data_IF_585683400860
#
_entry.id   IF_585683400860
#
_cell.length_a   1.000
_cell.length_b   1.000
_cell.length_c   1.000
_cell.angle_alpha   90.00
_cell.angle_beta   90.00
_cell.angle_gamma   90.00
#
_symmetry.space_group_name_H-M   'P 1'
#
loop_
_entity.id
_entity.type
_entity.pdbx_description
1 polymer ?
#
# COMPACT_ATOMS: atom_id res chain seq x y z
N UNK A 1 20.85 -7.14 -57.84
CA UNK A 1 21.31 -5.47 -58.55
C UNK A 1 20.54 -4.54 -57.48
N UNK A 2 21.59 -4.15 -56.45
CA UNK A 2 21.23 -3.16 -56.00
C UNK A 2 21.67 -1.94 -56.51
N UNK A 3 20.75 -0.51 -56.48
CA UNK A 3 21.47 0.92 -56.25
C UNK A 3 22.02 1.08 -55.42
N UNK A 4 23.26 2.13 -55.64
CA UNK A 4 23.60 2.52 -54.45
C UNK A 4 22.64 3.52 -54.68
N UNK A 5 22.66 4.68 -52.93
CA UNK A 5 22.52 5.99 -53.02
C UNK A 5 24.00 6.23 -52.39
N UNK A 6 24.40 7.45 -52.90
CA UNK A 6 25.60 8.20 -52.30
C UNK A 6 25.34 8.28 -50.98
N UNK A 7 26.16 8.69 -50.26
CA UNK A 7 26.65 9.03 -48.98
C UNK A 7 27.52 10.55 -49.13
N UNK A 8 26.88 11.48 -48.52
CA UNK A 8 27.66 12.77 -49.19
C UNK A 8 29.10 12.88 -48.01
N UNK A 9 30.11 13.67 -47.74
CA UNK A 9 30.98 13.99 -46.75
C UNK A 9 30.65 14.76 -46.10
N UNK A 10 31.00 14.28 -44.58
CA UNK A 10 30.51 15.02 -43.30
C UNK A 10 30.01 14.02 -41.68
N UNK A 11 30.90 12.74 -41.56
CA UNK A 11 30.78 12.46 -41.04
C UNK A 11 30.94 12.76 -39.37
N UNK A 12 29.90 13.37 -39.00
CA UNK A 12 30.14 14.09 -37.24
C UNK A 12 30.30 13.16 -36.47
N UNK A 13 31.28 13.48 -35.50
CA UNK A 13 31.80 12.53 -34.50
C UNK A 13 30.86 11.60 -33.60
N UNK A 14 31.20 10.31 -33.58
CA UNK A 14 30.23 9.09 -32.80
C UNK A 14 29.65 9.69 -31.36
N UNK A 15 28.40 10.07 -31.35
CA UNK A 15 27.69 10.23 -29.24
C UNK A 15 27.89 9.40 -28.93
N UNK A 16 27.85 7.65 -28.78
CA UNK A 16 27.98 6.60 -28.43
C UNK A 16 28.67 7.10 -26.82
N UNK A 17 28.56 6.90 -25.52
CA UNK A 17 28.82 7.04 -24.59
C UNK A 17 29.48 6.07 -23.74
N UNK A 18 29.47 5.32 -24.40
CA UNK A 18 30.09 3.79 -23.57
C UNK A 18 31.09 3.82 -23.30
N UNK A 19 31.76 3.74 -21.96
CA UNK A 19 33.31 3.29 -21.89
C UNK A 19 33.59 2.13 -22.27
N UNK A 20 34.91 2.56 -23.05
CA UNK A 20 36.20 1.48 -23.86
C UNK A 20 36.48 1.00 -23.21
N UNK A 21 36.14 -0.22 -22.78
CA UNK A 21 37.04 -0.97 -21.67
C UNK A 21 38.54 -1.46 -22.47
N UNK A 22 39.61 -0.73 -22.24
CA UNK A 22 40.88 -1.48 -23.16
C UNK A 22 41.12 -2.20 -21.75
N UNK A 23 41.71 -3.60 -22.30
CA UNK A 23 41.51 -4.66 -21.57
C UNK A 23 42.83 -4.99 -20.60
N UNK A 24 42.67 -5.73 -19.72
CA UNK A 24 43.23 -5.88 -18.38
C UNK A 24 44.20 -5.70 -18.09
N UNK A 25 44.47 -4.74 -17.33
CA UNK A 25 45.23 -4.31 -16.23
C UNK A 25 44.79 -4.48 -15.11
N UNK A 26 45.50 -5.37 -13.87
CA UNK A 26 45.54 -5.11 -13.18
C UNK A 26 46.65 -4.28 -12.31
N UNK A 27 45.88 -3.32 -11.36
CA UNK A 27 46.82 -2.32 -10.95
C UNK A 27 46.07 -2.66 -9.06
N UNK A 28 46.78 -3.30 -8.35
CA UNK A 28 46.27 -3.44 -7.47
C UNK A 28 47.17 -2.57 -5.89
N UNK A 29 46.77 -2.00 -5.63
CA UNK A 29 46.90 -1.61 -4.07
C UNK A 29 47.18 -0.07 -4.08
N UNK A 30 46.66 1.27 -3.29
CA UNK A 30 46.35 1.39 -2.30
C UNK A 30 44.96 1.46 -1.88
N UNK A 31 44.42 1.06 -0.61
CA UNK A 31 43.48 1.34 -0.24
C UNK A 31 43.66 2.94 1.12
N UNK A 32 42.99 4.19 0.20
CA UNK A 32 43.11 5.29 1.43
C UNK A 32 41.98 5.06 2.23
N UNK A 33 42.14 4.33 2.86
CA UNK A 33 40.58 3.76 4.15
C UNK A 33 40.81 4.52 4.98
N UNK A 34 40.93 6.02 4.98
CA UNK A 34 41.09 6.68 6.02
C UNK A 34 39.79 8.31 5.90
N UNK A 35 39.75 8.54 4.59
CA UNK A 35 38.69 9.61 5.33
C UNK A 35 37.04 9.13 4.61
N UNK A 36 36.62 7.81 4.41
CA UNK A 36 35.60 7.45 4.27
C UNK A 36 35.21 6.83 5.23
N UNK A 37 35.22 7.39 6.68
CA UNK A 37 34.85 6.74 8.03
C UNK A 37 34.27 7.54 8.56
N UNK A 38 33.50 8.32 7.98
CA UNK A 38 32.71 9.64 8.94
C UNK A 38 30.89 9.80 8.55
N UNK A 39 30.96 9.47 7.64
CA UNK A 39 29.15 9.99 7.11
C UNK A 39 28.53 8.59 6.26
N UNK A 40 28.19 7.40 7.18
CA UNK A 40 27.11 7.00 6.68
C UNK A 40 26.33 7.06 8.68
N UNK A 41 25.96 8.31 8.50
CA UNK A 41 24.69 8.35 9.16
C UNK A 41 23.75 7.71 8.59
N UNK A 42 23.33 6.38 9.31
CA UNK A 42 21.97 5.58 9.75
C UNK A 42 20.97 6.12 8.82
N UNK A 43 20.70 4.99 7.73
CA UNK A 43 19.53 5.21 7.43
C UNK A 43 18.63 4.57 8.01
N UNK A 44 17.61 5.19 9.31
CA UNK A 44 16.86 4.61 10.46
C UNK A 44 15.95 3.97 9.55
N UNK A 45 15.67 2.93 9.66
CA UNK A 45 14.10 1.89 9.09
C UNK A 45 13.19 3.15 9.87
N UNK A 46 12.04 3.92 8.78
CA UNK A 46 11.41 4.09 9.36
C UNK A 46 10.39 2.93 9.38
N UNK A 47 9.74 1.72 9.84
CA UNK A 47 9.33 0.97 9.97
C UNK A 47 7.75 1.61 10.38
N UNK A 48 6.74 1.58 9.45
CA UNK A 48 5.31 1.59 9.90
C UNK A 48 4.87 1.16 11.09
N UNK A 49 4.45 2.12 11.86
CA UNK A 49 3.85 1.50 13.60
C UNK A 49 2.25 0.93 12.82
N UNK A 50 2.07 0.03 12.74
CA UNK A 50 0.46 -0.37 12.71
C UNK A 50 -0.03 0.08 14.23
N UNK A 51 -1.42 0.53 13.93
CA UNK A 51 -2.08 1.22 15.46
C UNK A 51 -3.29 -0.44 15.10
N UNK A 52 -2.82 -0.80 16.24
CA UNK A 52 -3.67 -1.85 16.62
C UNK A 52 -4.84 -1.21 17.40
N UNK A 53 -6.10 -1.09 17.17
CA UNK A 53 -7.25 -0.43 18.10
C UNK A 53 -8.33 -1.78 18.48
N UNK A 54 -8.06 -2.05 20.16
CA UNK A 54 -8.48 -3.08 20.31
C UNK A 54 -10.03 -2.00 21.40
N UNK A 55 -11.04 -2.33 20.48
CA UNK A 55 -12.46 -1.72 21.48
C UNK A 55 -11.97 -2.28 22.95
N UNK A 56 -12.19 -0.68 23.64
CA UNK A 56 -11.88 -0.73 24.88
C UNK A 56 -13.96 -1.28 25.84
N UNK A 57 -13.20 -1.97 26.63
CA UNK A 57 -14.52 -3.04 26.99
C UNK A 57 -15.05 -1.88 28.55
N UNK A 58 -15.99 -2.02 28.91
CA UNK A 58 -16.26 -1.04 29.93
C UNK A 58 -16.52 0.62 29.63
N UNK A 59 -16.41 0.82 28.16
CA UNK A 59 -15.73 2.37 28.01
C UNK A 59 -17.39 2.43 27.39
N UNK A 60 -17.57 3.82 27.53
CA UNK A 60 -18.72 4.07 26.69
C UNK A 60 -18.11 4.24 24.84
N UNK A 61 -19.26 3.43 24.31
CA UNK A 61 -19.25 3.44 22.70
C UNK A 61 -18.84 4.56 22.11
N UNK A 62 -17.93 4.78 21.22
CA UNK A 62 -17.37 5.86 20.37
C UNK A 62 -18.77 6.75 19.43
N UNK A 63 -18.45 7.63 19.82
CA UNK A 63 -19.89 8.14 19.03
C UNK A 63 -19.84 8.25 17.57
N UNK A 64 -20.20 7.75 16.38
CA UNK A 64 -20.20 7.87 14.69
C UNK A 64 -22.15 8.22 14.35
N UNK A 65 -21.72 8.82 13.62
CA UNK A 65 -22.52 9.22 12.45
C UNK A 65 -22.90 8.21 11.02
N UNK A 66 -23.87 7.31 10.39
CA UNK A 66 -23.86 6.64 9.79
C UNK A 66 -24.91 7.00 8.41
N UNK A 67 -24.69 6.81 7.63
CA UNK A 67 -25.82 6.69 6.10
C UNK A 67 -26.30 5.37 6.23
N UNK A 68 -28.00 5.53 6.71
CA UNK A 68 -28.72 3.92 6.41
C UNK A 68 -28.78 3.32 5.49
N UNK A 69 -29.13 2.18 5.41
CA UNK A 69 -29.35 1.55 4.06
C UNK A 69 -30.56 2.64 2.95
N UNK A 70 -31.47 3.14 3.54
CA UNK A 70 -32.24 4.01 3.15
C UNK A 70 -32.40 5.66 2.83
N UNK A 71 -30.71 5.54 3.36
CA UNK A 71 -30.14 7.29 2.56
C UNK A 71 -30.11 8.09 3.81
N UNK A 72 -31.07 7.67 5.20
CA UNK A 72 -31.02 8.51 6.39
C UNK A 72 -29.37 8.86 7.12
N UNK A 73 -29.39 9.86 7.67
CA UNK A 73 -28.48 9.78 8.69
C UNK A 73 -28.97 9.36 9.81
N UNK A 74 -27.86 8.94 10.85
CA UNK A 74 -28.17 7.84 11.99
C UNK A 74 -27.41 8.13 12.66
N UNK A 75 -27.04 8.82 14.08
CA UNK A 75 -26.24 8.93 14.84
C UNK A 75 -26.19 7.64 16.19
N UNK A 76 -25.52 7.23 16.92
CA UNK A 76 -25.05 6.56 18.16
C UNK A 76 -26.17 7.41 18.89
N UNK A 77 -26.44 8.27 19.29
CA UNK A 77 -27.05 9.44 20.12
C UNK A 77 -28.73 9.07 19.96
N UNK A 78 -29.65 8.82 19.04
CA UNK A 78 -30.72 8.47 18.78
C UNK A 78 -31.07 6.81 19.31
N UNK A 79 -30.27 5.98 19.79
CA UNK A 79 -30.33 4.79 20.78
C UNK A 79 -30.36 4.93 21.83
N UNK A 80 -30.28 5.93 22.66
CA UNK A 80 -30.01 6.42 23.69
C UNK A 80 -31.10 5.22 24.74
N UNK A 81 -30.66 4.46 25.43
CA UNK A 81 -31.41 3.76 26.69
C UNK A 81 -31.47 2.45 25.78
N UNK A 82 -31.65 2.26 24.74
CA UNK A 82 -31.46 0.73 23.83
C UNK A 82 -30.26 -0.02 23.67
N UNK A 83 -30.06 -1.33 24.26
CA UNK A 83 -28.84 -1.94 23.71
C UNK A 83 -28.94 -1.85 22.26
N UNK A 84 -27.84 -1.69 21.74
CA UNK A 84 -27.53 -1.47 20.53
C UNK A 84 -26.39 -2.77 19.79
N UNK A 85 -26.69 -3.65 19.08
CA UNK A 85 -25.66 -4.61 18.36
C UNK A 85 -24.86 -3.95 16.68
N UNK A 86 -24.19 -3.92 16.72
CA UNK A 86 -23.35 -3.13 14.93
C UNK A 86 -23.13 -4.44 14.32
N UNK A 87 -23.78 -4.56 13.69
CA UNK A 87 -24.04 -5.59 12.70
C UNK A 87 -23.40 -5.75 11.02
N UNK A 88 -22.64 -5.79 10.65
CA UNK A 88 -21.82 -6.00 9.24
C UNK A 88 -21.75 -7.02 8.69
N UNK A 89 -22.65 -7.14 7.48
CA UNK A 89 -23.28 -7.63 6.71
C UNK A 89 -23.18 -7.07 4.98
N UNK A 90 -22.30 -8.55 4.37
CA UNK A 90 -22.88 -8.59 2.81
C UNK A 90 -23.92 -9.18 2.36
N UNK A 91 -25.22 -8.13 1.65
CA UNK A 91 -26.45 -9.02 1.20
C UNK A 91 -26.53 -9.27 0.33
N UNK A 92 -25.35 -9.45 -0.72
CA UNK A 92 -25.14 -9.63 -1.50
C UNK A 92 -24.51 -11.35 -1.64
N UNK A 93 -23.65 -11.21 -0.63
CA UNK A 93 -23.07 -12.62 -0.38
C UNK A 93 -23.51 -13.82 0.15
N UNK A 94 -23.81 -15.05 -1.08
CA UNK A 94 -24.93 -16.28 -0.87
C UNK A 94 -24.52 -16.47 0.35
N UNK A 95 -23.55 -16.83 1.05
CA UNK A 95 -23.48 -17.64 2.54
C UNK A 95 -24.58 -16.51 3.33
N UNK A 96 -24.40 -15.15 3.41
CA UNK A 96 -25.53 -13.99 3.98
C UNK A 96 -26.77 -14.85 3.35
N UNK A 97 -26.98 -14.84 2.27
CA UNK A 97 -28.64 -15.03 1.52
C UNK A 97 -28.88 -16.34 1.75
N UNK A 98 -28.57 -17.17 2.48
CA UNK A 98 -28.96 -18.18 2.68
C UNK A 98 -29.25 -18.19 4.46
N UNK A 99 -28.05 -17.70 5.24
CA UNK A 99 -29.08 -17.84 6.77
C UNK A 99 -30.07 -16.56 6.78
N UNK A 100 -30.44 -15.17 6.20
CA UNK A 100 -31.10 -14.41 6.58
C UNK A 100 -32.44 -15.48 5.78
N UNK A 101 -32.58 -15.61 4.62
CA UNK A 101 -33.28 -15.82 3.93
C UNK A 101 -34.28 -17.48 4.71
N UNK A 102 -33.47 -18.36 5.70
CA UNK A 102 -33.97 -19.18 5.76
C UNK A 102 -34.35 -19.31 7.63
N UNK A 103 -34.39 -17.61 7.57
CA UNK A 103 -34.57 -17.45 9.21
C UNK A 103 -33.65 -17.91 10.13
N UNK A 104 -32.55 -18.48 9.63
CA UNK A 104 -31.33 -18.86 10.90
C UNK A 104 -30.76 -17.82 11.85
N UNK A 105 -30.37 -16.47 11.23
CA UNK A 105 -30.35 -15.57 12.01
C UNK A 105 -31.10 -14.80 13.10
N UNK A 106 -32.19 -14.94 12.65
CA UNK A 106 -33.46 -14.70 13.73
C UNK A 106 -33.79 -15.16 14.86
N UNK A 107 -33.65 -16.56 14.22
CA UNK A 107 -33.73 -17.53 15.62
C UNK A 107 -32.74 -17.54 16.96
N UNK A 108 -31.48 -17.25 16.23
CA UNK A 108 -30.03 -17.04 17.14
C UNK A 108 -30.41 -15.81 17.98
N UNK A 109 -30.80 -14.58 17.73
CA UNK A 109 -30.73 -13.38 18.27
C UNK A 109 -32.29 -13.21 19.50
N UNK A 110 -32.98 -14.58 19.88
CA UNK A 110 -33.89 -14.14 20.82
C UNK A 110 -33.45 -14.89 22.15
#
# INVERSE_FOLDING_TARGET
LRPRSSRGPGAAPDPDPRPRCRGHHFCQKELDMTLLRRKLITAALALPVFALATPAIDAPAPAFTATAADGRTVSLSDFKGKTVVLEWTNADCPYVRKHYGSGNMQKQQQ
#
